data_IF_615568128646
#
_entry.id   IF_615568128646
#
_cell.length_a   1.000
_cell.length_b   1.000
_cell.length_c   1.000
_cell.angle_alpha   90.00
_cell.angle_beta   90.00
_cell.angle_gamma   90.00
#
_symmetry.space_group_name_H-M   'P 1'
#
loop_
_entity.id
_entity.type
_entity.pdbx_description
1 polymer ?
#
# COMPACT_ATOMS: atom_id res chain seq x y z
N UNK A 1 -20.06 15.88 -9.40
CA UNK A 1 -19.40 15.16 -8.89
C UNK A 1 -20.03 14.13 -7.76
N UNK A 2 -19.17 12.67 -7.39
CA UNK A 2 -19.87 12.09 -6.65
C UNK A 2 -18.78 11.72 -5.05
N UNK A 3 -18.81 11.96 -3.87
CA UNK A 3 -17.60 11.80 -3.14
C UNK A 3 -18.29 10.30 -2.54
N UNK A 4 -17.28 9.34 -2.44
CA UNK A 4 -17.31 8.41 -2.03
C UNK A 4 -16.73 8.11 -0.63
N UNK A 5 -17.06 8.01 0.80
CA UNK A 5 -16.71 7.93 1.58
C UNK A 5 -17.32 6.24 3.18
N UNK A 6 -17.74 5.67 2.02
CA UNK A 6 -18.97 4.55 2.52
C UNK A 6 -17.86 3.72 3.15
N UNK A 7 -17.04 3.53 2.57
CA UNK A 7 -16.45 2.12 2.79
C UNK A 7 -16.96 1.40 2.40
N UNK A 8 -16.15 -0.32 2.81
CA UNK A 8 -16.63 -1.33 2.28
C UNK A 8 -16.13 -1.58 1.02
N UNK A 9 -16.92 -3.07 0.45
CA UNK A 9 -16.76 -3.26 -1.34
C UNK A 9 -18.07 -3.47 -1.73
N UNK A 10 -19.13 -3.81 -1.08
CA UNK A 10 -20.53 -3.81 -1.28
C UNK A 10 -21.16 -2.79 -1.98
N UNK A 11 -21.82 -2.40 -1.03
CA UNK A 11 -22.66 -0.95 -1.33
C UNK A 11 -22.31 0.05 -2.00
N UNK A 12 -20.94 0.58 -1.61
CA UNK A 12 -20.15 1.68 -2.63
C UNK A 12 -19.49 1.00 -3.40
N UNK A 13 -19.76 0.18 -3.70
CA UNK A 13 -19.53 -0.53 -5.79
C UNK A 13 -20.26 -0.15 -6.33
N UNK A 14 -21.91 -0.57 -5.50
CA UNK A 14 -22.97 0.01 -6.56
C UNK A 14 -22.98 1.25 -6.43
N UNK A 15 -23.21 2.17 -5.75
CA UNK A 15 -23.06 4.14 -6.04
C UNK A 15 -21.87 4.35 -6.65
N UNK A 16 -20.93 4.03 -6.82
CA UNK A 16 -19.46 4.49 -7.28
C UNK A 16 -20.08 3.90 -9.35
N UNK A 17 -20.51 3.21 -9.33
CA UNK A 17 -20.81 2.26 -10.80
C UNK A 17 -22.18 3.14 -11.12
N UNK A 18 -23.03 3.33 -10.49
CA UNK A 18 -24.54 3.71 -10.46
C UNK A 18 -24.27 5.73 -10.94
N UNK A 19 -23.11 6.45 -10.20
CA UNK A 19 -22.60 7.72 -10.77
C UNK A 19 -22.14 7.89 -11.32
N UNK A 20 -21.50 6.73 -12.01
CA UNK A 20 -20.38 6.78 -13.30
C UNK A 20 -21.18 6.45 -14.70
N UNK A 21 -22.47 5.71 -14.51
CA UNK A 21 -23.24 5.38 -15.02
C UNK A 21 -24.17 6.57 -15.52
N UNK A 22 -24.76 7.23 -14.52
CA UNK A 22 -25.16 8.64 -14.55
C UNK A 22 -24.75 9.64 -14.90
N UNK A 23 -23.25 9.77 -15.34
CA UNK A 23 -22.86 10.71 -15.97
C UNK A 23 -22.01 11.34 -15.11
N UNK A 24 -21.06 11.18 -13.77
CA UNK A 24 -21.09 12.09 -13.13
C UNK A 24 -19.43 11.26 -12.59
N UNK A 25 -18.47 12.47 -12.08
CA UNK A 25 -17.58 11.59 -12.06
C UNK A 25 -17.66 11.33 -10.51
N UNK A 26 -16.55 10.73 -9.87
CA UNK A 26 -16.41 10.19 -8.56
C UNK A 26 -14.95 10.52 -8.14
N UNK A 27 -14.67 10.96 -6.57
CA UNK A 27 -14.11 10.78 -5.54
C UNK A 27 -14.19 9.66 -4.95
N UNK A 28 -12.86 8.96 -4.68
CA UNK A 28 -12.77 8.12 -3.48
C UNK A 28 -11.59 8.15 -2.93
N UNK A 29 -11.62 7.27 -1.66
CA UNK A 29 -10.14 7.06 -0.71
C UNK A 29 -10.86 5.27 -0.82
N UNK A 30 -11.38 4.90 -1.34
CA UNK A 30 -11.52 3.11 -0.68
C UNK A 30 -10.69 2.32 -1.90
N UNK A 31 -9.86 2.27 -0.80
CA UNK A 31 -8.52 1.25 -1.40
C UNK A 31 -8.93 0.00 -1.89
N UNK A 32 -9.84 -0.58 -0.84
CA UNK A 32 -10.15 -2.03 -0.72
C UNK A 32 -11.39 -2.23 -2.18
N UNK A 33 -12.12 -1.30 -2.18
CA UNK A 33 -13.23 -1.01 -2.86
C UNK A 33 -12.01 -1.27 -4.48
N UNK A 34 -11.24 -0.44 -4.93
CA UNK A 34 -10.38 -0.23 -5.87
C UNK A 34 -9.43 -1.53 -6.15
N UNK A 35 -8.89 -2.32 -5.26
CA UNK A 35 -8.24 -3.67 -5.36
C UNK A 35 -9.33 -4.41 -5.93
N UNK A 36 -10.11 -4.59 -5.36
CA UNK A 36 -11.58 -5.65 -5.51
C UNK A 36 -11.64 -5.64 -6.59
N UNK A 37 -12.95 -4.39 -7.21
CA UNK A 37 -13.41 -3.87 -8.13
C UNK A 37 -13.10 -3.21 -9.24
N UNK A 38 -11.60 -2.38 -9.25
CA UNK A 38 -11.38 -1.53 -9.86
C UNK A 38 -11.26 -1.60 -11.08
N UNK A 39 -11.32 -3.20 -11.84
CA UNK A 39 -11.22 -3.74 -13.34
C UNK A 39 -12.68 -2.90 -14.07
N UNK A 40 -13.78 -2.86 -13.40
CA UNK A 40 -14.90 -2.98 -13.38
C UNK A 40 -15.35 -0.98 -13.44
N UNK A 41 -14.88 -0.80 -12.13
CA UNK A 41 -15.21 0.73 -11.84
C UNK A 41 -14.08 1.43 -13.16
N UNK A 42 -13.32 0.90 -13.36
CA UNK A 42 -12.26 1.69 -14.05
C UNK A 42 -12.75 1.76 -15.93
N UNK A 43 -13.17 0.57 -16.18
CA UNK A 43 -14.30 0.19 -17.00
C UNK A 43 -14.99 1.28 -17.19
N UNK A 44 -15.84 1.27 -16.36
CA UNK A 44 -17.11 2.22 -16.21
C UNK A 44 -17.20 3.37 -16.66
N UNK A 45 -16.25 4.44 -15.99
CA UNK A 45 -15.47 5.28 -15.82
C UNK A 45 -15.17 5.51 -17.42
N UNK A 46 -14.65 4.52 -18.06
CA UNK A 46 -13.89 4.85 -19.19
C UNK A 46 -15.17 4.91 -20.00
N UNK A 47 -16.00 3.87 -20.54
CA UNK A 47 -17.29 3.97 -21.21
C UNK A 47 -18.38 4.66 -21.05
N UNK A 48 -18.37 5.42 -19.81
CA UNK A 48 -19.18 6.97 -19.66
C UNK A 48 -18.41 7.99 -19.92
N UNK A 49 -17.33 8.16 -20.70
CA UNK A 49 -16.25 9.25 -20.33
C UNK A 49 -16.32 10.01 -18.96
N UNK A 50 -16.22 9.35 -18.22
CA UNK A 50 -16.13 9.96 -17.02
C UNK A 50 -14.72 9.45 -15.72
N UNK A 51 -14.84 10.90 -15.12
CA UNK A 51 -13.31 10.23 -14.07
C UNK A 51 -13.66 9.72 -13.19
N UNK A 52 -12.50 9.34 -12.49
CA UNK A 52 -12.28 8.52 -11.08
C UNK A 52 -11.27 9.14 -10.52
N UNK A 53 -10.83 9.86 -9.63
CA UNK A 53 -9.89 10.47 -8.50
C UNK A 53 -9.84 9.58 -7.22
N UNK A 54 -8.55 9.31 -6.66
CA UNK A 54 -8.19 7.97 -5.39
C UNK A 54 -7.35 8.73 -5.09
N UNK A 55 -6.65 9.87 -5.05
CA UNK A 55 -5.40 9.99 -4.19
C UNK A 55 -5.20 9.69 -3.07
N UNK A 56 -6.26 10.25 -2.34
CA UNK A 56 -6.48 9.18 -0.83
C UNK A 56 -6.43 8.25 -0.56
N UNK A 57 -6.63 7.32 -1.30
CA UNK A 57 -6.80 5.65 -0.87
C UNK A 57 -5.20 5.05 -0.74
N UNK A 58 -4.54 5.85 -1.20
CA UNK A 58 -2.98 5.25 -0.93
C UNK A 58 -1.61 6.39 -0.77
N UNK A 59 -0.72 5.97 0.35
CA UNK A 59 -0.03 6.63 0.53
C UNK A 59 -0.42 7.90 1.36
N UNK A 60 -1.16 8.20 2.48
CA UNK A 60 -1.59 8.78 3.60
C UNK A 60 -1.46 10.48 2.74
N UNK A 61 -0.57 11.04 3.17
CA UNK A 61 -0.27 12.46 2.68
C UNK A 61 0.53 12.89 1.06
N UNK A 62 1.19 11.93 0.88
CA UNK A 62 1.68 11.51 -0.18
C UNK A 62 1.00 11.51 -1.81
N UNK A 63 1.39 12.57 -2.18
CA UNK A 63 0.91 12.28 -3.94
C UNK A 63 1.56 11.49 -4.76
N UNK A 64 0.82 9.97 -4.48
CA UNK A 64 1.14 9.36 -5.32
C UNK A 64 0.35 8.89 -6.35
N UNK A 65 -0.77 9.18 -7.00
CA UNK A 65 -1.62 8.65 -8.10
C UNK A 65 -1.35 9.65 -8.82
N UNK A 66 -1.40 10.67 -8.76
CA UNK A 66 -0.93 11.90 -9.42
C UNK A 66 0.27 12.03 -10.24
N UNK A 67 1.57 11.46 -9.67
CA UNK A 67 2.91 11.32 -10.05
C UNK A 67 2.91 10.02 -11.71
N UNK A 68 2.17 8.96 -10.86
CA UNK A 68 2.34 7.76 -11.26
C UNK A 68 1.79 7.89 -12.63
N UNK A 69 0.66 7.99 -12.61
CA UNK A 69 -0.57 8.86 -13.85
C UNK A 69 -0.08 9.79 -14.96
N UNK A 70 0.57 11.17 -14.05
CA UNK A 70 0.66 12.02 -15.16
C UNK A 70 2.49 12.20 -15.17
N UNK A 71 2.71 12.76 -14.04
CA UNK A 71 4.60 12.95 -13.43
C UNK A 71 5.58 11.72 -14.66
N UNK A 72 5.40 10.64 -14.44
CA UNK A 72 5.87 10.07 -14.36
C UNK A 72 5.58 9.03 -16.03
N UNK A 73 4.82 9.57 -16.67
CA UNK A 73 4.17 9.20 -18.02
C UNK A 73 5.41 8.79 -19.31
N UNK A 74 5.94 9.11 -19.05
CA UNK A 74 7.35 9.08 -19.95
C UNK A 74 7.97 7.96 -19.67
N UNK A 75 7.91 7.20 -18.72
CA UNK A 75 9.18 6.04 -18.09
C UNK A 75 7.86 5.44 -18.00
N UNK A 76 8.86 4.07 -18.04
CA UNK A 76 8.37 2.17 -18.03
C UNK A 76 8.72 1.89 -16.73
N UNK A 77 7.96 1.74 -15.86
CA UNK A 77 8.01 1.54 -14.46
C UNK A 77 8.21 0.09 -14.65
N UNK A 78 9.41 -0.40 -13.77
CA UNK A 78 9.94 -1.34 -13.74
C UNK A 78 9.58 -1.92 -12.33
N UNK A 79 9.91 -1.01 -11.16
CA UNK A 79 9.46 -1.78 -9.71
C UNK A 79 8.91 -0.42 -9.23
N UNK A 80 8.17 -1.22 -8.06
CA UNK A 80 7.71 0.39 -6.70
C UNK A 80 8.41 -0.72 -5.45
N UNK A 81 8.66 -0.24 -4.54
CA UNK A 81 8.87 -0.80 -3.02
C UNK A 81 8.29 0.29 -2.28
N UNK A 82 7.29 0.05 -1.32
CA UNK A 82 7.05 1.06 -0.28
C UNK A 82 6.53 0.49 0.93
N UNK A 83 6.74 1.40 2.01
CA UNK A 83 6.03 1.65 3.42
C UNK A 83 5.02 2.12 3.11
N UNK A 84 3.45 1.11 3.46
CA UNK A 84 2.52 1.57 2.64
C UNK A 84 1.61 1.52 4.00
N UNK A 85 1.96 1.09 5.13
CA UNK A 85 1.16 0.48 6.17
C UNK A 85 1.92 1.53 7.33
N UNK A 86 1.27 2.67 8.09
CA UNK A 86 2.09 3.29 9.09
C UNK A 86 1.74 2.39 10.79
N UNK A 87 0.65 1.99 11.08
CA UNK A 87 1.27 1.08 12.06
C UNK A 87 1.81 0.11 12.55
N UNK A 88 2.24 -0.99 10.67
CA UNK A 88 2.71 -1.65 10.82
C UNK A 88 4.78 -0.96 11.06
N UNK A 89 4.82 0.14 10.35
CA UNK A 89 6.10 0.83 10.29
C UNK A 89 6.11 1.42 12.02
N UNK A 90 5.15 1.78 12.77
CA UNK A 90 5.59 2.31 14.13
C UNK A 90 6.00 1.20 14.71
N UNK A 91 4.78 -0.07 14.61
CA UNK A 91 5.68 -0.92 15.61
C UNK A 91 7.03 -2.13 15.20
N UNK A 92 7.27 -2.31 13.81
CA UNK A 92 8.82 -2.38 13.55
C UNK A 92 9.97 -1.28 14.06
N UNK A 93 9.52 -0.38 13.96
CA UNK A 93 10.40 0.68 14.37
C UNK A 93 10.78 0.72 16.02
N UNK A 94 9.68 0.70 16.77
CA UNK A 94 9.57 0.55 18.04
C UNK A 94 10.56 -0.93 18.66
N UNK A 95 9.69 -1.53 18.08
CA UNK A 95 10.96 -3.32 18.07
C UNK A 95 12.52 -3.21 17.82
N UNK A 96 12.68 -2.58 16.36
CA UNK A 96 14.14 -2.44 16.39
C UNK A 96 14.87 -1.57 16.86
N UNK A 97 14.22 -0.56 17.02
CA UNK A 97 14.80 0.92 17.79
C UNK A 97 15.56 0.41 19.42
N UNK A 98 14.56 -0.05 19.52
CA UNK A 98 14.29 0.05 21.23
C UNK A 98 14.04 -1.15 21.71
N UNK A 99 14.18 -2.27 20.91
CA UNK A 99 14.54 -3.84 21.50
C UNK A 99 12.91 -4.25 22.57
N UNK A 100 11.93 -3.52 22.00
CA UNK A 100 10.20 -3.92 22.39
C UNK A 100 9.71 -5.37 21.61
N UNK A 101 9.18 -5.93 22.57
CA UNK A 101 8.48 -7.48 21.90
C UNK A 101 7.19 -6.61 21.11
N UNK A 102 6.61 -7.86 20.30
CA UNK A 102 5.54 -6.92 19.11
C UNK A 102 4.44 -6.82 19.83
N UNK A 103 4.01 -7.26 21.34
CA UNK A 103 2.78 -6.84 21.98
C UNK A 103 3.22 -5.96 22.50
N UNK A 104 4.29 -5.07 23.44
CA UNK A 104 4.43 -3.94 23.40
C UNK A 104 4.26 -3.08 22.51
N UNK A 105 4.93 -3.05 21.43
CA UNK A 105 4.98 -2.20 20.61
C UNK A 105 3.75 -1.93 19.74
N UNK A 106 2.54 -3.23 19.80
CA UNK A 106 1.09 -2.68 19.24
C UNK A 106 0.23 -2.14 20.56
N UNK A 107 0.71 -2.38 21.21
CA UNK A 107 0.07 -2.09 22.68
C UNK A 107 -0.29 -0.44 22.75
N UNK A 108 1.34 -0.02 22.15
CA UNK A 108 1.79 1.68 22.13
C UNK A 108 1.35 1.84 21.01
N UNK A 109 1.19 1.85 20.23
CA UNK A 109 0.79 2.04 18.84
C UNK A 109 -1.26 2.11 19.13
N UNK A 110 -1.43 1.23 19.62
CA UNK A 110 -3.68 1.35 20.18
C UNK A 110 -3.18 2.40 21.05
N UNK A 111 -2.76 2.91 22.07
CA UNK A 111 -2.51 3.83 22.69
C UNK A 111 -2.50 4.59 22.04
N UNK A 112 -1.51 5.16 21.39
CA UNK A 112 -0.89 6.59 20.28
C UNK A 112 -2.08 6.57 19.13
N UNK A 113 -3.05 6.12 18.86
CA UNK A 113 -3.80 5.80 17.98
C UNK A 113 -3.23 5.67 16.27
N UNK A 114 -2.37 4.76 16.98
CA UNK A 114 -1.82 4.49 14.97
C UNK A 114 -2.63 3.19 14.61
N UNK A 115 -2.99 2.65 15.74
CA UNK A 115 -3.39 1.04 15.23
C UNK A 115 -5.15 1.07 16.27
N UNK A 116 -6.14 1.06 15.33
CA UNK A 116 -7.27 0.26 16.13
C UNK A 116 -7.48 -1.13 16.75
N UNK A 117 -8.25 -0.81 17.67
CA UNK A 117 -8.77 -1.94 18.48
C UNK A 117 -8.47 -3.94 18.03
N UNK A 118 -9.29 -3.76 16.85
CA UNK A 118 -8.82 -4.83 15.45
C UNK A 118 -7.86 -4.06 14.65
N UNK A 119 -6.13 -4.33 14.85
CA UNK A 119 -5.60 -4.01 14.07
C UNK A 119 -5.17 -5.38 13.05
N UNK A 120 -6.52 -5.87 13.04
CA UNK A 120 -5.63 -7.66 11.87
C UNK A 120 -5.28 -7.40 10.44
N UNK A 121 -5.95 -5.95 9.80
CA UNK A 121 -5.71 -5.89 8.52
C UNK A 121 -4.43 -5.17 8.23
N UNK A 122 -3.86 -4.06 9.06
CA UNK A 122 -2.70 -3.82 9.11
C UNK A 122 -1.48 -4.91 9.35
N UNK A 123 -1.79 -5.55 10.34
CA UNK A 123 -0.63 -6.80 11.06
C UNK A 123 -0.35 -7.77 10.07
N UNK A 124 -1.59 -8.03 9.56
CA UNK A 124 -1.16 -9.24 8.64
C UNK A 124 -0.81 -8.80 7.04
N UNK A 125 -0.41 -7.85 7.09
CA UNK A 125 -0.08 -7.00 5.63
C UNK A 125 -1.44 -6.68 4.68
N UNK A 126 -2.44 -7.30 5.02
CA UNK A 126 -3.95 -7.09 3.96
C UNK A 126 -3.80 -5.88 3.74
N UNK A 127 -4.04 -4.28 4.41
CA UNK A 127 -3.93 -2.76 4.24
C UNK A 127 -2.78 -2.64 2.72
N UNK A 128 -1.81 -3.03 3.01
CA UNK A 128 -0.81 -2.89 2.26
C UNK A 128 -1.35 -3.88 1.21
N UNK A 129 -1.28 -4.95 1.10
CA UNK A 129 -1.68 -5.65 -0.23
C UNK A 129 -3.16 -4.73 -1.40
N UNK A 130 -4.23 -4.12 -0.26
CA UNK A 130 -5.02 -3.32 -1.26
C UNK A 130 -4.09 -2.14 -2.05
N UNK A 131 -3.44 -1.25 -1.08
CA UNK A 131 -2.75 -0.27 -1.30
C UNK A 131 -1.74 -0.42 -2.49
N UNK A 132 -1.08 -1.83 -2.64
CA UNK A 132 0.04 -2.08 -4.03
C UNK A 132 -0.94 -2.28 -4.28
N UNK A 133 -1.84 -3.50 -4.78
CA UNK A 133 -2.72 -3.65 -5.74
C UNK A 133 -2.91 -2.32 -6.44
N UNK A 134 -3.64 -1.14 -6.26
CA UNK A 134 -4.20 0.06 -6.64
C UNK A 134 -2.86 0.26 -7.76
N UNK A 135 -1.60 0.75 -6.81
CA UNK A 135 -0.94 0.94 -7.21
C UNK A 135 0.04 -0.03 -8.50
N UNK A 136 0.35 -0.86 -8.28
CA UNK A 136 0.59 -1.74 -9.57
C UNK A 136 -0.37 -2.03 -10.28
N UNK A 137 -1.40 -1.57 -10.37
CA UNK A 137 -2.59 -1.41 -11.78
C UNK A 137 -1.87 -0.24 -12.29
N UNK A 138 -1.89 0.80 -11.58
CA UNK A 138 -1.49 2.23 -12.50
C UNK A 138 -0.33 2.00 -12.92
N UNK A 139 0.63 1.88 -12.26
CA UNK A 139 1.80 1.74 -12.88
C UNK A 139 2.71 1.08 -13.60
N UNK A 140 2.06 -0.26 -14.07
CA UNK A 140 1.80 -1.58 -14.76
C UNK A 140 0.77 -1.57 -15.98
N UNK A 141 -0.22 -0.58 -15.84
CA UNK A 141 -1.40 -0.63 -16.61
C UNK A 141 -2.21 -1.84 -16.82
N UNK A 142 -2.26 -3.10 -15.39
CA UNK A 142 -2.45 -4.28 -15.93
C UNK A 142 -3.84 -4.42 -14.73
N UNK A 143 -4.57 -5.38 -14.79
CA UNK A 143 -5.52 -5.99 -13.83
C UNK A 143 -4.28 -6.78 -12.67
N UNK A 144 -5.08 -6.53 -11.57
CA UNK A 144 -4.45 -7.28 -10.54
C UNK A 144 -5.43 -7.88 -9.54
N UNK A 145 -5.25 -9.24 -9.51
CA UNK A 145 -5.78 -10.21 -8.82
C UNK A 145 -5.21 -10.62 -7.70
N UNK A 146 -5.86 -10.07 -6.52
CA UNK A 146 -5.34 -10.16 -4.98
C UNK A 146 -4.72 -11.73 -4.53
N UNK A 147 -5.91 -12.72 -4.86
CA UNK A 147 -5.77 -13.80 -4.49
C UNK A 147 -4.14 -14.28 -5.16
N UNK A 148 -3.33 -13.82 -6.19
CA UNK A 148 -2.49 -14.20 -6.50
C UNK A 148 -0.92 -13.39 -6.05
N UNK A 149 -1.62 -12.23 -4.97
CA UNK A 149 -0.13 -11.75 -4.66
C UNK A 149 0.17 -12.31 -3.00
N UNK A 150 1.80 -12.63 -2.94
CA UNK A 150 1.97 -12.88 -1.56
C UNK A 150 1.89 -12.27 -0.75
N UNK A 151 1.56 -12.54 0.38
CA UNK A 151 1.27 -11.47 1.46
C UNK A 151 1.35 -12.16 2.71
N UNK A 152 2.42 -11.49 3.80
CA UNK A 152 2.59 -11.81 4.90
C UNK A 152 2.94 -10.79 5.77
N UNK A 153 2.34 -10.93 7.14
CA UNK A 153 2.49 -10.21 7.68
C UNK A 153 3.53 -10.39 8.93
N UNK A 154 3.06 -9.08 10.20
CA UNK A 154 4.59 -8.74 10.98
C UNK A 154 4.19 -9.61 12.20
N UNK A 155 3.09 -10.16 12.79
CA UNK A 155 2.34 -10.73 13.64
C UNK A 155 2.72 -12.07 14.30
N UNK A 156 3.97 -12.55 13.33
CA UNK A 156 5.28 -13.53 13.62
C UNK A 156 6.44 -13.09 14.04
N UNK A 157 6.82 -12.08 14.05
CA UNK A 157 8.08 -11.24 13.89
C UNK A 157 8.58 -11.21 15.29
N UNK A 158 9.97 -11.90 15.98
CA UNK A 158 10.36 -11.99 17.00
C UNK A 158 11.15 -10.95 17.03
N UNK A 159 11.50 -9.85 18.37
CA UNK A 159 12.32 -9.08 18.56
C UNK A 159 13.97 -9.23 17.88
N UNK A 160 14.23 -10.62 17.96
CA UNK A 160 16.00 -11.29 18.06
C UNK A 160 16.00 -11.36 16.39
N UNK A 161 14.93 -11.57 15.79
CA UNK A 161 14.85 -11.60 14.36
C UNK A 161 15.47 -9.76 13.93
N UNK A 162 14.79 -8.70 14.56
CA UNK A 162 15.00 -7.37 13.90
C UNK A 162 16.38 -7.43 14.86
N UNK A 163 17.32 -7.47 15.41
CA UNK A 163 18.13 -7.36 16.33
C UNK A 163 19.51 -7.76 15.21
N UNK A 164 19.15 -9.32 15.30
CA UNK A 164 20.10 -9.65 14.75
C UNK A 164 20.32 -9.24 12.77
N UNK A 165 18.94 -8.81 12.22
CA UNK A 165 19.39 -8.05 11.07
C UNK A 165 19.96 -6.63 11.71
N UNK A 166 19.65 -6.24 12.08
CA UNK A 166 20.90 -4.71 12.96
C UNK A 166 21.98 -4.75 12.90
N UNK A 167 22.64 -5.97 13.86
CA UNK A 167 23.74 -6.21 13.54
C UNK A 167 24.43 -6.29 12.48
N UNK A 168 23.54 -7.23 11.57
CA UNK A 168 23.88 -7.24 9.99
C UNK A 168 24.06 -5.80 9.51
N UNK A 169 23.73 -5.03 9.91
CA UNK A 169 23.37 -3.20 8.73
C UNK A 169 22.03 -3.31 8.69
N UNK A 170 21.41 -3.98 9.04
CA UNK A 170 19.72 -4.23 8.32
C UNK A 170 18.79 -3.64 9.46
N UNK A 171 17.52 -2.83 8.22
CA UNK A 171 16.11 -2.54 9.42
C UNK A 171 15.21 -3.44 8.87
N UNK A 172 14.70 -4.43 9.25
CA UNK A 172 12.64 -4.53 9.24
C UNK A 172 11.98 -3.69 8.82
N UNK A 173 11.60 -3.43 7.26
CA UNK A 173 10.38 -3.15 7.26
C UNK A 173 9.34 -4.22 6.90
N UNK A 174 8.05 -3.74 6.68
CA UNK A 174 7.14 -4.31 5.96
C UNK A 174 7.32 -3.61 4.52
N UNK A 175 7.15 -4.24 3.53
CA UNK A 175 7.10 -3.83 2.13
C UNK A 175 6.65 -4.17 1.42
N UNK A 176 5.61 -2.96 0.43
CA UNK A 176 4.35 -3.24 -0.43
C UNK A 176 5.58 -3.52 -1.63
N UNK A 177 6.04 -4.53 -2.78
CA UNK A 177 6.81 -4.67 -3.55
C UNK A 177 5.94 -5.24 -4.86
N UNK A 178 6.12 -4.32 -6.10
CA UNK A 178 5.51 -4.99 -7.38
C UNK A 178 7.10 -4.46 -8.24
N UNK A 179 7.42 -5.47 -8.75
CA UNK A 179 8.22 -6.03 -9.38
C UNK A 179 8.19 -6.29 -10.76
N UNK A 180 8.59 -5.51 -12.20
CA UNK A 180 8.37 -6.64 -13.66
C UNK A 180 9.79 -7.14 -14.08
N UNK A 181 9.63 -8.53 -14.05
CA UNK A 181 10.56 -9.03 -14.74
C UNK A 181 10.13 -10.23 -15.72
N UNK A 182 11.41 -10.51 -16.96
CA UNK A 182 10.95 -11.03 -18.00
C UNK A 182 9.83 -11.96 -18.43
N UNK A 183 9.91 -12.72 -16.25
CA UNK A 183 8.46 -13.94 -16.58
C UNK A 183 7.32 -13.52 -15.76
N UNK A 184 7.64 -12.17 -16.09
CA UNK A 184 5.77 -11.17 -15.73
C UNK A 184 5.88 -10.44 -14.40
N UNK A 185 5.20 -10.11 -13.58
CA UNK A 185 4.92 -8.93 -12.83
C UNK A 185 4.84 -10.12 -11.21
N UNK A 186 5.72 -9.78 -10.60
CA UNK A 186 6.04 -9.78 -9.18
C UNK A 186 5.40 -9.23 -8.19
N UNK A 187 4.14 -9.54 -7.33
CA UNK A 187 3.97 -9.13 -6.53
C UNK A 187 3.71 -9.17 -5.12
N UNK A 188 3.80 -8.62 -4.06
CA UNK A 188 4.44 -9.28 -2.44
C UNK A 188 4.75 -8.20 -1.61
N UNK A 189 3.74 -8.57 -0.44
CA UNK A 189 4.11 -7.78 0.70
C UNK A 189 4.64 -9.22 1.37
N UNK A 190 5.57 -8.38 2.56
CA UNK A 190 6.32 -9.45 3.57
C UNK A 190 6.66 -8.46 4.15
N UNK A 191 7.50 -8.86 5.92
CA UNK A 191 9.10 -7.87 6.34
C UNK A 191 10.13 -8.19 5.39
N UNK A 192 10.54 -7.59 5.36
CA UNK A 192 11.88 -7.33 4.44
C UNK A 192 13.25 -7.00 5.10
N UNK A 193 14.01 -7.59 5.18
CA UNK A 193 15.79 -6.61 5.75
C UNK A 193 16.08 -5.24 4.95
N UNK A 194 15.77 -4.28 4.92
CA UNK A 194 16.63 -3.23 4.09
C UNK A 194 17.91 -2.79 4.63
N UNK A 195 18.54 -2.69 3.86
CA UNK A 195 20.21 -2.13 3.99
C UNK A 195 19.97 -0.95 4.72
N UNK A 196 20.86 -0.61 5.91
CA UNK A 196 20.56 1.01 6.66
C UNK A 196 21.20 1.88 5.60
N UNK A 197 21.82 2.28 4.65
CA UNK A 197 21.89 2.77 3.62
C UNK A 197 21.10 3.59 2.75
N UNK A 198 19.64 2.46 2.62
CA UNK A 198 18.57 2.55 1.78
C UNK A 198 17.60 3.65 2.43
N UNK A 199 17.24 4.57 1.40
CA UNK A 199 16.17 5.58 1.86
C UNK A 199 15.09 5.11 2.58
N UNK A 200 14.68 4.09 2.28
CA UNK A 200 13.03 3.01 3.00
C UNK A 200 13.73 2.96 4.43
N UNK A 201 15.01 2.58 4.41
CA UNK A 201 15.69 2.34 6.34
C UNK A 201 15.31 3.67 7.05
N UNK A 202 15.56 4.12 6.85
CA UNK A 202 15.36 5.67 7.49
C UNK A 202 13.99 6.40 8.38
N UNK A 203 12.84 5.77 6.86
CA UNK A 203 12.02 6.06 7.18
C UNK A 203 11.32 5.01 8.85
N UNK A 204 11.07 5.65 9.60
CA UNK A 204 10.73 5.50 11.33
C UNK A 204 9.07 6.33 11.18
N UNK A 205 8.61 5.58 12.85
CA UNK A 205 7.18 5.87 13.44
C UNK A 205 6.15 5.21 12.20
N UNK A 206 5.07 6.24 11.68
CA UNK A 206 4.02 5.82 11.22
C UNK A 206 4.29 6.17 9.78
N UNK A 207 4.75 6.97 9.74
CA UNK A 207 5.22 7.33 7.94
C UNK A 207 5.56 6.13 7.28
N UNK A 208 4.88 6.64 5.50
CA UNK A 208 4.97 6.63 4.39
C UNK A 208 6.28 6.50 3.98
N UNK A 209 6.70 5.76 2.91
CA UNK A 209 7.37 5.82 2.07
C UNK A 209 7.77 5.27 0.59
N UNK A 210 8.03 5.42 -0.60
CA UNK A 210 7.65 4.98 -1.78
C UNK A 210 8.91 5.22 -2.73
N UNK A 211 10.06 4.52 -3.58
CA UNK A 211 10.39 4.06 -4.13
C UNK A 211 10.24 3.62 -5.11
N UNK A 212 10.39 4.30 -6.52
CA UNK A 212 9.39 4.06 -7.90
C UNK A 212 11.05 3.99 -8.87
N UNK A 213 11.10 2.99 -9.25
CA UNK A 213 12.07 2.62 -10.40
C UNK A 213 11.84 2.65 -11.93
N UNK A 214 11.97 3.31 -13.00
CA UNK A 214 11.87 3.17 -14.20
C UNK A 214 13.32 2.65 -14.96
N UNK A 215 12.66 3.17 -16.26
CA UNK A 215 13.96 3.25 -17.53
C UNK A 215 14.51 4.44 -17.23
N UNK A 216 14.16 5.48 -16.56
CA UNK A 216 14.63 7.23 -16.78
C UNK A 216 14.72 7.54 -15.15
N UNK A 217 14.29 6.70 -13.78
CA UNK A 217 14.19 7.73 -12.78
C UNK A 217 14.62 6.03 -12.31
#
# INVERSE_FOLDING_TARGET
AVIELVGGTGIAKEFVLQALRSGKDVVTANKALLAKHGKEIYGAARSNGRCIAFEASCGGGIPLILPLRSGLIANRITAIYGILNGTCNYILSEMGQKGKSYTTALKEAQDAGFAELDPTLDVNGGDTSHKLAVLASLAFCCDVDLSQLYVEGIDKLDARDLAGGRELGYVCKLLGIARRSDGGLSLRVHPSFVHERHPLASTSGSFNAISVYGNWV
#
